data_IF_984712834916
#
_entry.id   IF_984712834916
#
_cell.length_a   1.000
_cell.length_b   1.000
_cell.length_c   1.000
_cell.angle_alpha   90.00
_cell.angle_beta   90.00
_cell.angle_gamma   90.00
#
_symmetry.space_group_name_H-M   'P 1'
#
loop_
_entity.id
_entity.type
_entity.pdbx_description
1 polymer ?
#
# COMPACT_ATOMS: atom_id res chain seq x y z
N UNK A 1 -25.07 5.70 8.53
CA UNK A 1 -24.60 5.09 6.94
C UNK A 1 -25.02 3.69 7.13
N UNK A 2 -25.36 2.90 6.25
CA UNK A 2 -24.83 1.51 5.78
C UNK A 2 -23.35 1.17 5.70
N UNK A 3 -23.08 -0.18 6.02
CA UNK A 3 -21.63 -0.33 6.14
C UNK A 3 -20.97 -0.79 4.38
N UNK A 4 -19.55 -0.22 5.17
CA UNK A 4 -18.74 -0.53 3.57
C UNK A 4 -19.22 -2.06 3.16
N UNK A 5 -19.11 -2.16 1.68
CA UNK A 5 -18.87 -3.43 1.35
C UNK A 5 -17.71 -4.21 1.33
N UNK A 6 -17.85 -5.59 2.06
CA UNK A 6 -16.41 -6.31 2.40
C UNK A 6 -16.00 -6.74 0.93
N UNK A 7 -14.56 -7.39 1.48
CA UNK A 7 -13.59 -8.17 0.21
C UNK A 7 -13.15 -9.26 0.67
N UNK A 8 -12.34 -9.87 0.34
CA UNK A 8 -11.31 -11.26 1.34
C UNK A 8 -9.96 -10.91 1.04
N UNK A 9 -9.05 -10.79 1.65
CA UNK A 9 -7.62 -10.56 1.66
C UNK A 9 -7.13 -11.53 2.52
N UNK A 10 -6.66 -12.77 2.06
CA UNK A 10 -6.83 -14.23 2.62
C UNK A 10 -8.04 -14.93 3.03
N UNK A 11 -8.27 -15.07 4.13
CA UNK A 11 -9.27 -15.27 4.68
C UNK A 11 -10.09 -14.42 5.44
N UNK A 12 -9.50 -13.67 5.79
CA UNK A 12 -9.87 -12.10 6.48
C UNK A 12 -10.76 -11.18 5.61
N UNK A 13 -12.03 -10.37 6.23
CA UNK A 13 -12.81 -9.89 5.80
C UNK A 13 -12.61 -8.11 5.75
N UNK A 14 -12.55 -7.65 4.62
CA UNK A 14 -11.85 -6.33 4.91
C UNK A 14 -12.55 -5.45 4.14
N UNK A 15 -12.82 -4.01 4.59
CA UNK A 15 -13.73 -2.52 4.06
C UNK A 15 -12.64 -2.81 2.55
N UNK A 16 -13.91 -2.61 1.45
CA UNK A 16 -13.89 -2.79 -0.31
C UNK A 16 -13.05 -1.41 -0.53
N UNK A 17 -13.00 -0.14 0.34
CA UNK A 17 -12.03 0.47 0.49
C UNK A 17 -11.55 0.94 1.33
N UNK A 18 -9.94 0.69 0.99
CA UNK A 18 -9.04 0.68 2.29
C UNK A 18 -8.76 2.60 2.24
N UNK A 19 -7.95 2.54 3.49
CA UNK A 19 -7.30 3.94 3.73
C UNK A 19 -5.97 3.77 3.65
N UNK A 20 -5.27 4.44 2.61
CA UNK A 20 -3.81 4.61 2.08
C UNK A 20 -3.45 5.92 2.91
N UNK A 21 -1.83 6.12 4.14
CA UNK A 21 -1.81 6.98 5.02
C UNK A 21 -0.74 7.32 4.78
N UNK A 22 -0.05 7.47 3.27
CA UNK A 22 1.40 7.86 2.14
C UNK A 22 0.89 9.75 2.78
N UNK A 23 -0.22 10.33 2.61
CA UNK A 23 -0.78 11.24 2.42
C UNK A 23 -1.06 11.91 4.30
N UNK A 24 -0.82 10.94 4.78
CA UNK A 24 -1.16 11.70 5.83
C UNK A 24 0.50 12.13 6.40
N UNK A 25 1.39 11.70 6.32
CA UNK A 25 2.98 12.17 6.27
C UNK A 25 4.22 12.57 5.18
N UNK A 26 3.97 11.92 3.75
CA UNK A 26 4.43 12.47 2.82
C UNK A 26 3.83 12.74 1.64
N UNK A 27 4.51 13.08 0.84
CA UNK A 27 4.23 13.35 -0.75
C UNK A 27 2.97 14.42 -1.66
N UNK A 28 1.73 14.80 -0.66
CA UNK A 28 1.25 15.69 -1.08
C UNK A 28 1.88 17.46 -0.44
N UNK A 29 2.50 17.61 0.47
CA UNK A 29 2.92 18.36 0.67
C UNK A 29 3.05 18.21 2.17
N UNK A 30 3.67 19.01 2.93
CA UNK A 30 4.08 19.22 4.62
C UNK A 30 2.38 18.31 5.52
N UNK A 31 3.37 17.49 6.66
CA UNK A 31 2.34 16.63 7.57
C UNK A 31 1.88 17.67 7.99
N UNK A 32 0.39 17.83 8.14
CA UNK A 32 -0.58 18.01 8.96
C UNK A 32 -0.36 18.19 10.86
N UNK A 33 -0.61 19.18 11.58
CA UNK A 33 -0.24 18.87 13.25
C UNK A 33 -1.18 17.40 13.67
N UNK A 34 -0.61 16.62 14.41
CA UNK A 34 -0.83 15.07 14.99
C UNK A 34 -2.04 15.35 15.24
N UNK A 35 -2.56 16.54 15.61
CA UNK A 35 -3.96 15.94 16.17
C UNK A 35 -5.27 16.17 14.65
N UNK A 36 -4.69 17.26 13.64
CA UNK A 36 -5.74 17.36 12.60
C UNK A 36 -5.65 15.20 12.03
N UNK A 37 -4.00 15.00 11.86
CA UNK A 37 -4.27 13.76 11.15
C UNK A 37 -4.89 12.76 12.34
N UNK A 38 -4.87 12.94 13.21
CA UNK A 38 -5.62 11.62 14.22
C UNK A 38 -7.21 11.90 13.78
N UNK A 39 -7.60 13.26 13.88
CA UNK A 39 -9.14 13.25 13.15
C UNK A 39 -9.44 12.98 12.18
N UNK A 40 -8.08 12.74 11.26
CA UNK A 40 -8.35 12.21 10.06
C UNK A 40 -8.62 10.52 10.13
N UNK A 41 -7.87 9.67 11.02
CA UNK A 41 -7.94 8.63 11.44
C UNK A 41 -8.94 8.23 12.16
N UNK A 42 -9.59 8.99 13.06
CA UNK A 42 -11.27 9.07 13.73
C UNK A 42 -12.32 9.19 12.68
N UNK A 43 -12.28 10.07 11.67
CA UNK A 43 -13.08 10.67 10.54
C UNK A 43 -13.20 8.89 9.54
N UNK A 44 -11.80 8.31 9.24
CA UNK A 44 -11.90 7.21 8.58
C UNK A 44 -12.08 6.03 9.39
N UNK A 45 -11.86 5.68 10.53
CA UNK A 45 -12.53 4.55 11.35
C UNK A 45 -14.31 4.61 11.47
N UNK A 46 -14.83 5.83 11.80
CA UNK A 46 -16.15 6.05 12.04
C UNK A 46 -17.32 5.77 10.69
N UNK A 47 -16.06 6.28 9.44
CA UNK A 47 -17.16 6.06 8.68
C UNK A 47 -17.37 4.36 7.82
N UNK A 48 -16.58 4.08 8.71
CA UNK A 48 -16.53 2.26 9.14
C UNK A 48 -15.40 1.62 8.20
N UNK A 49 -14.23 2.34 7.77
CA UNK A 49 -13.30 2.05 6.87
C UNK A 49 -12.50 1.08 8.09
N UNK A 50 -12.15 -0.31 7.99
CA UNK A 50 -11.15 -0.79 8.56
C UNK A 50 -9.87 -1.13 7.86
N UNK A 51 -9.54 -1.12 6.93
CA UNK A 51 -8.77 -1.58 5.88
C UNK A 51 -7.26 -0.42 5.96
N UNK A 52 -6.41 -0.50 6.69
CA UNK A 52 -5.42 0.23 6.86
C UNK A 52 -4.39 0.35 6.45
N UNK A 53 -3.48 0.91 4.90
CA UNK A 53 -2.22 0.83 4.53
C UNK A 53 -1.28 1.60 4.69
N UNK A 54 -0.49 1.31 5.32
CA UNK A 54 1.17 1.93 5.23
C UNK A 54 2.36 1.54 4.95
N UNK A 55 3.41 2.38 4.97
CA UNK A 55 5.13 1.64 4.54
C UNK A 55 5.92 2.35 5.62
N UNK A 56 6.92 1.15 5.73
CA UNK A 56 8.13 1.86 6.68
C UNK A 56 8.91 3.24 5.95
N UNK A 57 8.73 3.64 4.78
CA UNK A 57 9.13 4.41 3.90
C UNK A 57 8.34 5.90 3.78
N UNK A 58 6.98 6.00 4.50
CA UNK A 58 6.08 6.85 4.57
C UNK A 58 6.19 7.80 6.17
N UNK A 59 7.41 8.30 6.02
CA UNK A 59 7.99 9.27 7.38
C UNK A 59 7.45 8.77 8.44
N UNK A 60 6.51 9.43 9.13
CA UNK A 60 6.63 9.18 10.84
C UNK A 60 4.77 8.49 10.62
N UNK A 61 4.32 8.41 9.26
CA UNK A 61 2.93 7.81 8.79
C UNK A 61 2.66 6.13 10.17
N UNK A 62 3.79 5.03 10.31
CA UNK A 62 3.83 4.45 10.89
C UNK A 62 3.19 4.54 12.24
N UNK A 63 4.50 5.61 13.11
CA UNK A 63 4.28 6.83 14.55
C UNK A 63 2.64 7.41 14.88
N UNK A 64 2.66 7.84 13.74
CA UNK A 64 1.16 8.28 14.14
C UNK A 64 -0.24 7.10 14.41
N UNK A 65 -0.17 6.33 13.59
CA UNK A 65 -1.30 5.28 13.42
C UNK A 65 -1.16 4.42 14.72
N UNK A 66 0.37 4.15 14.91
CA UNK A 66 0.33 3.65 16.56
C UNK A 66 -0.09 4.82 17.26
N UNK A 67 0.12 5.92 17.75
CA UNK A 67 -0.86 6.56 18.24
C UNK A 67 -1.98 6.88 18.83
N UNK A 68 -2.59 6.71 17.36
CA UNK A 68 -4.22 6.29 17.18
C UNK A 68 -4.43 4.88 17.74
N UNK A 69 -4.12 4.65 17.34
CA UNK A 69 -4.34 2.65 17.70
C UNK A 69 -3.83 2.34 19.85
N UNK A 70 -2.88 3.19 20.38
CA UNK A 70 -2.94 3.43 21.52
C UNK A 70 -4.02 3.95 22.18
N UNK A 71 -3.86 4.96 21.75
CA UNK A 71 -5.03 5.94 22.12
C UNK A 71 -6.79 5.62 22.06
N UNK A 72 -6.85 4.83 21.30
CA UNK A 72 -8.13 4.02 20.88
C UNK A 72 -8.90 2.62 21.48
N UNK A 73 -7.07 1.80 21.52
CA UNK A 73 -7.40 0.63 21.81
C UNK A 73 -7.76 -0.11 20.83
N UNK A 74 -8.20 -0.04 19.77
CA UNK A 74 -9.14 -0.81 18.43
C UNK A 74 -8.25 -1.38 17.71
N UNK A 75 -7.15 -1.82 18.33
CA UNK A 75 -6.04 -2.43 17.02
C UNK A 75 -6.55 -3.56 16.41
N UNK A 76 -7.50 -4.51 17.30
CA UNK A 76 -8.33 -5.38 16.78
C UNK A 76 -9.34 -5.40 16.16
N UNK A 77 -10.04 -4.44 16.14
CA UNK A 77 -10.89 -3.66 14.48
C UNK A 77 -9.78 -3.21 13.40
N UNK A 78 -8.55 -3.02 13.31
CA UNK A 78 -8.18 -2.78 11.81
C UNK A 78 -7.66 -3.41 11.27
N UNK A 79 -7.67 -4.23 10.30
CA UNK A 79 -6.62 -4.63 8.90
C UNK A 79 -5.90 -3.59 9.10
N UNK A 80 -4.61 -3.99 9.44
CA UNK A 80 -3.49 -3.02 9.74
C UNK A 80 -2.35 -4.10 8.23
N UNK A 81 -2.44 -3.20 7.15
CA UNK A 81 -0.82 -3.44 6.03
C UNK A 81 -0.20 -2.13 6.28
N UNK A 82 1.37 -2.92 6.47
CA UNK A 82 2.16 -2.04 6.10
C UNK A 82 3.63 -3.26 5.30
N UNK A 83 4.35 -2.07 4.74
CA UNK A 83 5.42 -2.78 3.80
C UNK A 83 6.97 -2.32 4.33
N UNK A 84 8.02 -3.21 3.95
CA UNK A 84 9.37 -2.68 3.89
C UNK A 84 10.19 -3.50 2.32
N UNK A 85 11.18 -2.73 2.61
CA UNK A 85 12.31 -3.52 1.45
C UNK A 85 12.25 -2.46 0.41
N UNK A 86 12.13 -0.94 0.39
CA UNK A 86 12.02 -0.25 0.30
C UNK A 86 13.64 0.78 0.11
N UNK A 87 14.23 1.15 -0.81
CA UNK A 87 15.91 1.97 -0.55
C UNK A 87 15.18 2.86 -1.00
N UNK A 88 14.82 4.14 -0.90
CA UNK A 88 14.67 5.84 -1.19
C UNK A 88 16.00 6.37 -2.05
N UNK A 89 16.84 6.12 -1.26
CA UNK A 89 18.18 6.38 -2.35
C UNK A 89 18.54 5.68 -3.85
N UNK A 90 18.15 3.93 -3.75
CA UNK A 90 18.26 3.31 -4.87
C UNK A 90 16.99 3.32 -5.89
N UNK A 91 16.05 4.25 -5.48
CA UNK A 91 14.22 4.01 -6.44
C UNK A 91 14.35 2.41 -6.50
N UNK A 92 14.65 0.91 -5.73
CA UNK A 92 14.38 0.09 -5.42
C UNK A 92 14.50 -0.71 -4.65
N UNK A 93 14.12 -1.94 -4.67
CA UNK A 93 14.00 -3.11 -3.50
C UNK A 93 14.84 -3.99 -3.09
N UNK A 94 14.94 -3.45 -1.49
CA UNK A 94 16.09 -4.21 -1.01
C UNK A 94 15.70 -5.70 -0.39
N UNK A 95 15.85 -6.78 -0.86
CA UNK A 95 15.18 -7.83 -0.67
C UNK A 95 16.08 -8.75 0.23
N UNK A 96 16.86 -8.45 0.41
CA UNK A 96 17.96 -9.32 1.61
C UNK A 96 17.39 -9.88 3.17
N UNK A 97 17.16 -11.38 3.15
CA UNK A 97 16.88 -11.51 4.43
C UNK A 97 16.92 -11.12 5.54
N UNK A 98 18.06 -10.19 5.75
CA UNK A 98 18.47 -9.56 6.71
C UNK A 98 17.63 -8.08 7.14
N UNK A 99 17.35 -7.58 5.91
CA UNK A 99 16.94 -6.22 5.78
C UNK A 99 15.88 -6.61 5.88
N UNK A 100 15.08 -7.54 4.85
CA UNK A 100 13.58 -7.81 5.75
C UNK A 100 13.06 -7.91 7.04
N UNK A 101 13.53 -8.44 7.74
CA UNK A 101 13.84 -8.87 8.97
C UNK A 101 13.81 -7.51 9.73
N UNK A 102 15.04 -6.94 9.58
CA UNK A 102 15.26 -5.39 10.59
C UNK A 102 13.85 -4.17 10.34
N UNK A 103 13.51 -4.43 8.96
CA UNK A 103 11.94 -3.64 8.64
C UNK A 103 11.23 -3.95 8.88
N UNK A 104 10.58 -5.08 9.22
CA UNK A 104 9.29 -5.47 9.70
C UNK A 104 9.58 -5.53 11.76
N UNK A 105 10.74 -5.38 12.34
CA UNK A 105 10.47 -5.43 13.51
C UNK A 105 10.75 -3.69 13.85
N UNK A 106 11.42 -3.53 13.13
CA UNK A 106 11.17 -1.70 12.50
C UNK A 106 9.61 -1.23 12.97
N UNK A 107 8.93 -1.91 11.57
CA UNK A 107 7.57 -1.59 11.85
C UNK A 107 6.65 -1.86 13.16
N UNK A 108 6.45 -3.06 13.76
CA UNK A 108 6.06 -3.03 14.68
C UNK A 108 6.25 -2.23 15.93
N UNK A 109 7.67 -1.98 15.79
CA UNK A 109 8.20 -0.64 17.19
C UNK A 109 7.68 0.61 16.98
N UNK A 110 7.70 0.82 15.32
CA UNK A 110 7.18 2.52 15.62
C UNK A 110 5.43 2.34 15.59
N UNK A 111 4.34 0.98 14.95
CA UNK A 111 3.69 0.71 15.03
C UNK A 111 3.03 0.38 16.66
N UNK A 112 3.97 0.12 17.59
CA UNK A 112 3.72 0.10 18.37
C UNK A 112 2.84 -1.72 19.14
N UNK A 113 2.66 -2.07 18.08
CA UNK A 113 1.76 -3.45 17.60
C UNK A 113 2.86 -4.46 18.19
N UNK A 114 2.19 -6.22 18.67
CA UNK A 114 3.03 -7.13 18.25
C UNK A 114 2.70 -7.77 17.14
N UNK A 115 2.07 -7.50 16.52
CA UNK A 115 1.69 -8.26 14.82
C UNK A 115 1.38 -7.22 13.87
N UNK A 116 1.25 -7.17 12.40
CA UNK A 116 0.02 -6.81 11.66
C UNK A 116 -0.55 -7.53 10.38
N UNK A 117 -1.80 -7.50 9.98
CA UNK A 117 -2.23 -8.25 9.44
C UNK A 117 -1.64 -8.91 7.74
N UNK A 118 -1.44 -7.84 7.41
CA UNK A 118 -0.50 -7.96 6.51
C UNK A 118 0.81 -6.93 5.98
N UNK A 119 1.84 -7.95 5.72
CA UNK A 119 2.82 -7.29 5.21
C UNK A 119 3.47 -7.71 3.58
N UNK A 120 3.36 -6.62 3.30
CA UNK A 120 4.24 -6.26 2.07
C UNK A 120 5.38 -6.24 1.86
N UNK A 121 5.80 -7.08 0.69
CA UNK A 121 7.33 -6.37 -0.27
C UNK A 121 6.89 -5.20 -1.00
N UNK A 122 7.74 -4.19 -0.68
CA UNK A 122 7.53 -3.16 -1.62
C UNK A 122 7.77 -2.60 -2.70
N UNK A 123 8.68 -3.16 -3.12
CA UNK A 123 9.26 -3.35 -4.50
C UNK A 123 9.94 -4.80 -4.18
N UNK A 124 10.33 -5.54 -5.35
CA UNK A 124 11.05 -6.63 -5.54
C UNK A 124 12.31 -6.09 -6.11
N UNK A 125 13.18 -6.64 -5.07
CA UNK A 125 14.72 -6.64 -5.33
C UNK A 125 15.16 -7.01 -6.98
N UNK A 126 16.06 -6.85 -7.95
CA UNK A 126 16.41 -7.54 -8.71
C UNK A 126 17.50 -8.02 -9.05
N UNK A 127 18.22 -8.26 -7.87
CA UNK A 127 19.79 -8.56 -7.85
C UNK A 127 19.33 -10.05 -6.80
N UNK A 128 18.16 -10.15 -5.87
CA UNK A 128 18.14 -11.12 -5.00
C UNK A 128 17.02 -12.25 -5.17
N UNK A 129 16.92 -13.33 -5.33
CA UNK A 129 15.85 -14.04 -5.75
C UNK A 129 14.49 -13.76 -4.68
N UNK A 130 13.31 -13.73 -4.97
CA UNK A 130 12.44 -13.81 -4.77
C UNK A 130 11.90 -14.68 -3.88
N UNK A 131 12.33 -15.65 -3.97
CA UNK A 131 12.31 -16.77 -2.72
C UNK A 131 13.24 -16.88 -1.62
N UNK A 132 14.24 -16.14 -1.65
CA UNK A 132 14.76 -16.31 -0.18
C UNK A 132 14.05 -14.59 0.67
N UNK A 133 13.46 -13.93 -0.06
CA UNK A 133 12.94 -12.46 0.47
C UNK A 133 12.05 -13.22 0.81
N UNK A 134 11.10 -14.30 0.17
CA UNK A 134 9.65 -14.43 0.86
C UNK A 134 9.90 -15.80 1.73
N UNK A 135 10.74 -16.54 1.77
CA UNK A 135 10.93 -17.28 2.82
C UNK A 135 11.35 -16.69 4.01
N UNK A 136 12.20 -15.31 4.41
CA UNK A 136 12.28 -14.75 5.48
C UNK A 136 11.15 -14.31 5.80
N UNK A 137 10.16 -13.47 4.95
CA UNK A 137 8.88 -12.78 5.19
C UNK A 137 8.35 -13.77 5.83
N UNK A 138 8.00 -15.75 5.62
CA UNK A 138 7.09 -16.04 6.14
C UNK A 138 7.30 -16.55 7.80
N UNK A 139 8.94 -16.36 7.37
CA UNK A 139 9.49 -16.62 9.19
C UNK A 139 8.63 -15.61 9.99
N UNK A 140 8.22 -14.82 9.85
CA UNK A 140 7.29 -13.65 10.46
C UNK A 140 5.96 -14.22 11.17
N UNK A 141 5.35 -14.60 9.97
CA UNK A 141 3.54 -15.49 9.69
C UNK A 141 4.08 -16.64 10.63
N UNK A 142 5.03 -17.15 10.48
CA UNK A 142 5.32 -18.68 11.70
C UNK A 142 5.27 -18.09 13.29
N UNK A 143 6.00 -17.00 13.05
CA UNK A 143 6.24 -16.07 14.54
C UNK A 143 4.62 -15.54 14.84
N UNK A 144 3.61 -15.43 14.56
CA UNK A 144 2.52 -14.84 14.82
C UNK A 144 2.66 -13.40 15.12
N UNK A 145 3.92 -12.67 14.06
CA UNK A 145 4.38 -11.27 13.94
C UNK A 145 3.50 -10.83 12.25
N UNK A 146 3.05 -11.48 11.57
CA UNK A 146 2.19 -11.30 10.60
C UNK A 146 1.03 -12.29 10.27
N UNK A 147 -0.14 -11.97 9.52
CA UNK A 147 -0.99 -12.75 9.41
C UNK A 147 -1.26 -13.28 7.89
N UNK A 148 -0.54 -12.21 6.82
CA UNK A 148 -0.32 -12.41 5.26
C UNK A 148 0.56 -11.67 4.82
N UNK A 149 1.52 -12.76 3.42
CA UNK A 149 2.12 -12.03 2.90
C UNK A 149 1.30 -11.22 1.49
N UNK A 150 2.13 -10.06 1.52
CA UNK A 150 1.76 -9.40 -0.13
C UNK A 150 3.13 -9.05 -0.26
N UNK A 151 2.71 -8.74 -2.05
CA UNK A 151 3.78 -8.00 -3.14
C UNK A 151 3.46 -7.47 -3.59
N UNK A 152 4.17 -5.93 -3.68
CA UNK A 152 3.90 -4.37 -5.05
C UNK A 152 4.64 -4.57 -6.07
N UNK A 153 4.12 -4.34 -6.96
CA UNK A 153 4.71 -4.05 -8.06
C UNK A 153 5.71 -5.12 -8.96
N UNK A 154 5.94 -6.02 -8.75
CA UNK A 154 5.82 -7.33 -9.38
C UNK A 154 5.42 -8.10 -10.29
N UNK A 155 6.41 -8.63 -11.29
CA UNK A 155 6.08 -9.41 -12.66
C UNK A 155 5.10 -10.26 -12.31
N UNK A 156 4.47 -10.99 -13.11
CA UNK A 156 3.80 -12.40 -13.25
C UNK A 156 4.12 -13.13 -12.52
N UNK A 157 5.43 -13.66 -13.41
CA UNK A 157 6.65 -14.05 -13.01
C UNK A 157 7.17 -14.69 -11.58
N UNK A 158 7.36 -13.22 -11.40
CA UNK A 158 7.77 -13.10 -9.77
C UNK A 158 6.34 -13.53 -8.68
N UNK A 159 5.42 -13.34 -9.17
CA UNK A 159 4.15 -13.34 -8.45
C UNK A 159 4.39 -15.02 -7.97
N UNK A 160 4.10 -15.78 -9.19
CA UNK A 160 4.09 -17.58 -9.26
C UNK A 160 5.34 -17.96 -8.09
N UNK A 161 6.59 -17.10 -8.25
CA UNK A 161 7.37 -17.80 -7.69
C UNK A 161 7.25 -17.93 -6.83
N UNK A 162 7.09 -16.63 -5.72
CA UNK A 162 6.90 -15.98 -4.50
C UNK A 162 5.88 -16.65 -3.64
N UNK A 163 4.53 -17.26 -4.55
CA UNK A 163 3.33 -17.97 -3.92
C UNK A 163 3.94 -19.46 -3.72
N UNK A 164 4.62 -19.84 -4.80
CA UNK A 164 5.36 -21.39 -4.77
C UNK A 164 5.66 -21.26 -3.15
N UNK A 165 6.31 -20.50 -2.84
CA UNK A 165 7.21 -20.44 -1.16
C UNK A 165 6.33 -20.26 -0.14
N UNK A 166 6.10 -19.27 -0.53
CA UNK A 166 4.30 -18.95 0.55
C UNK A 166 3.34 -18.16 0.02
N UNK A 167 2.09 -19.15 0.45
CA UNK A 167 1.21 -18.34 -0.29
C UNK A 167 0.35 -16.58 -0.15
N UNK A 168 0.67 -15.99 -1.24
CA UNK A 168 0.63 -14.59 -1.46
C UNK A 168 -0.67 -13.80 -1.20
N UNK A 169 -1.10 -13.40 -0.30
CA UNK A 169 -2.78 -13.26 -0.71
C UNK A 169 -3.25 -11.56 -1.03
N UNK A 170 -2.11 -10.86 -1.29
CA UNK A 170 -2.59 -9.55 -1.54
C UNK A 170 -1.22 -9.51 -2.87
N UNK A 171 -1.38 -8.59 -3.69
CA UNK A 171 -0.62 -7.72 -5.23
C UNK A 171 -1.33 -6.34 -5.32
N UNK A 172 -0.16 -5.30 -4.76
CA UNK A 172 -0.54 -4.08 -4.42
C UNK A 172 -0.46 -3.49 -6.16
N UNK A 173 -0.85 -3.05 -6.69
CA UNK A 173 -0.41 -2.31 -7.99
C UNK A 173 -1.26 -1.05 -8.05
N UNK A 174 -0.34 0.23 -8.57
CA UNK A 174 -1.26 1.16 -9.84
C UNK A 174 -2.37 0.49 -10.59
N UNK A 175 -3.58 1.05 -9.98
CA UNK A 175 -4.53 0.73 -11.27
C UNK A 175 -6.18 1.80 -10.92
N UNK A 176 -6.13 2.60 -12.06
CA UNK A 176 -6.95 3.29 -12.51
C UNK A 176 -7.56 3.16 -13.95
N UNK A 177 -8.26 4.41 -14.28
CA UNK A 177 -8.75 4.36 -15.31
C UNK A 177 -7.52 4.97 -16.78
N UNK A 178 -6.42 5.47 -16.21
CA UNK A 178 -5.43 5.84 -16.92
C UNK A 178 -3.98 5.04 -16.64
N UNK A 179 -4.41 4.03 -15.74
CA UNK A 179 -3.72 3.05 -15.74
C UNK A 179 -4.03 1.57 -15.58
N UNK A 180 -3.72 0.85 -16.74
CA UNK A 180 -4.82 -0.35 -17.30
C UNK A 180 -3.24 -1.40 -17.18
N UNK A 181 -2.45 -1.37 -17.16
CA UNK A 181 -1.32 -2.28 -17.58
C UNK A 181 -1.64 -3.56 -17.24
N UNK A 182 -1.97 -4.34 -15.79
CA UNK A 182 -2.48 -5.50 -15.12
C UNK A 182 -3.40 -5.76 -16.07
N UNK A 183 -4.17 -5.12 -17.02
CA UNK A 183 -5.22 -6.49 -17.94
C UNK A 183 -4.27 -6.63 -19.15
N UNK A 184 -2.89 -5.87 -19.62
CA UNK A 184 -2.68 -6.54 -20.82
C UNK A 184 -2.30 -7.97 -20.42
N UNK A 185 -2.70 -8.80 -21.68
CA UNK A 185 -2.23 -10.40 -21.78
C UNK A 185 -0.90 -10.53 -21.65
N UNK A 186 -0.08 -9.50 -21.86
CA UNK A 186 1.47 -9.86 -22.46
C UNK A 186 1.99 -9.29 -21.04
N UNK A 187 1.51 -8.62 -19.75
CA UNK A 187 1.59 -8.53 -18.66
C UNK A 187 1.48 -9.42 -18.07
N UNK A 188 -0.02 -10.05 -18.66
CA UNK A 188 -0.55 -11.52 -17.81
C UNK A 188 -0.77 -10.87 -16.06
N UNK A 189 -0.41 -10.05 -15.39
CA UNK A 189 0.06 -9.73 -13.96
C UNK A 189 -1.91 -9.92 -13.38
N UNK A 190 -2.98 -9.79 -13.82
CA UNK A 190 -3.88 -10.11 -13.68
C UNK A 190 -4.51 -11.24 -13.57
N UNK A 191 -4.29 -11.92 -14.79
CA UNK A 191 -4.42 -13.13 -14.70
C UNK A 191 -4.01 -14.07 -13.84
N UNK A 192 -2.76 -13.72 -13.62
CA UNK A 192 -1.68 -14.70 -12.65
C UNK A 192 -2.53 -14.49 -11.47
N UNK A 193 -2.77 -13.21 -10.86
CA UNK A 193 -3.31 -12.69 -9.74
C UNK A 193 -4.70 -13.86 -9.49
N UNK A 194 -5.28 -14.03 -10.39
CA UNK A 194 -6.45 -14.67 -10.31
C UNK A 194 -6.53 -16.22 -10.59
N UNK A 195 -5.75 -16.67 -11.31
CA UNK A 195 -5.09 -18.08 -11.60
C UNK A 195 -4.79 -18.53 -9.57
N UNK A 196 -3.94 -18.01 -8.90
CA UNK A 196 -3.62 -18.36 -7.51
C UNK A 196 -4.47 -17.45 -6.38
N UNK A 197 -5.34 -16.97 -7.15
CA UNK A 197 -6.53 -16.43 -5.74
C UNK A 197 -5.90 -15.51 -4.96
N UNK A 198 -4.80 -14.56 -5.37
CA UNK A 198 -4.23 -13.64 -4.92
C UNK A 198 -5.18 -12.00 -5.27
N UNK A 199 -5.55 -11.84 -3.98
CA UNK A 199 -6.50 -10.36 -4.09
C UNK A 199 -5.54 -8.77 -4.67
N UNK A 200 -5.89 -8.43 -5.97
CA UNK A 200 -5.58 -7.04 -6.27
C UNK A 200 -5.78 -6.07 -5.35
N UNK A 201 -5.12 -5.31 -4.98
CA UNK A 201 -5.11 -4.01 -4.05
C UNK A 201 -4.83 -3.17 -5.21
N UNK A 202 -5.72 -2.04 -5.24
CA UNK A 202 -5.20 -1.16 -6.21
C UNK A 202 -4.61 0.34 -5.41
N UNK A 203 -3.62 0.73 -5.72
CA UNK A 203 -3.11 1.88 -5.05
C UNK A 203 -3.43 3.04 -5.98
N UNK A 204 -4.06 4.74 -5.53
CA UNK A 204 -3.85 5.98 -6.77
C UNK A 204 -5.31 5.53 -7.62
N UNK A 205 -6.48 4.42 -6.70
CA UNK A 205 -7.39 4.41 -8.26
C UNK A 205 -8.29 5.50 -8.78
N UNK A 206 -7.88 7.22 -7.57
CA UNK A 206 -8.25 8.55 -8.80
C UNK A 206 -7.26 8.94 -9.44
N UNK A 207 -6.57 8.57 -9.72
CA UNK A 207 -5.24 8.93 -10.40
C UNK A 207 -4.06 9.74 -9.46
N UNK A 208 -4.42 9.70 -8.62
CA UNK A 208 -3.49 10.51 -7.31
C UNK A 208 -4.40 11.95 -7.63
N UNK A 209 -5.71 12.35 -7.99
CA UNK A 209 -6.64 13.59 -7.72
C UNK A 209 -6.78 13.82 -9.07
N UNK A 210 -6.52 13.27 -10.41
CA UNK A 210 -6.94 13.26 -11.79
C UNK A 210 -8.62 13.79 -11.83
N UNK A 211 -8.99 12.30 -11.25
CA UNK A 211 -10.37 11.88 -12.09
C UNK A 211 -11.46 12.84 -10.70
N UNK A 212 -10.90 13.73 -10.07
CA UNK A 212 -11.33 14.64 -8.90
C UNK A 212 -12.17 15.90 -9.71
N UNK A 213 -11.43 16.38 -10.48
CA UNK A 213 -11.57 17.67 -11.41
C UNK A 213 -11.21 18.80 -10.90
N UNK A 214 -9.87 18.64 -9.71
CA UNK A 214 -9.69 19.12 -8.97
C UNK A 214 -8.27 20.62 -9.21
N UNK A 215 -7.89 19.39 -9.92
CA UNK A 215 -6.14 19.69 -10.51
C UNK A 215 -6.65 19.97 -11.88
N UNK A 216 -6.04 21.74 -12.42
CA UNK A 216 -6.02 21.39 -13.58
C UNK A 216 -4.77 21.71 -14.52
N UNK A 217 -3.39 21.75 -14.00
CA UNK A 217 -2.21 21.93 -14.15
C UNK A 217 -1.11 21.67 -12.99
N UNK A 218 0.49 21.84 -13.00
CA UNK A 218 1.17 21.50 -12.08
C UNK A 218 0.98 22.82 -11.33
N UNK A 219 0.48 23.98 -11.80
CA UNK A 219 0.81 25.08 -10.98
C UNK A 219 -0.70 24.86 -9.58
N UNK A 220 -1.57 23.82 -9.46
CA UNK A 220 -2.47 23.52 -8.79
C UNK A 220 -1.84 22.33 -7.92
N UNK A 221 -0.61 21.87 -7.52
CA UNK A 221 -0.22 21.81 -6.46
C UNK A 221 0.72 22.23 -5.45
N UNK A 222 0.99 22.14 -4.78
CA UNK A 222 1.90 22.24 -3.30
C UNK A 222 3.36 22.23 -4.22
N UNK A 223 4.18 23.20 -3.66
CA UNK A 223 5.34 23.45 -4.21
C UNK A 223 6.70 22.44 -3.57
N UNK A 224 6.21 21.53 -2.86
CA UNK A 224 6.48 20.29 -2.42
C UNK A 224 6.01 18.96 -2.84
N UNK A 225 5.27 19.44 -3.24
CA UNK A 225 3.77 18.06 -3.91
C UNK A 225 4.90 17.24 -5.20
N UNK A 226 4.68 15.72 -4.82
CA UNK A 226 5.82 14.93 -5.69
C UNK A 226 5.46 14.92 -7.14
N UNK A 227 3.75 15.29 -7.29
CA UNK A 227 3.11 14.86 -8.65
C UNK A 227 4.07 15.96 -9.79
N UNK A 228 4.48 17.04 -8.98
CA UNK A 228 5.56 18.04 -9.98
C UNK A 228 6.40 17.75 -10.57
N UNK A 229 6.79 15.77 -9.93
CA UNK A 229 7.80 15.60 -11.10
C UNK A 229 7.71 14.58 -11.25
N UNK A 230 6.38 14.23 -11.56
CA UNK A 230 5.98 12.98 -12.65
C UNK A 230 5.42 13.59 -13.84
N UNK A 231 6.17 12.84 -14.89
CA UNK A 231 5.73 13.91 -16.60
C UNK A 231 3.83 13.53 -16.97
N UNK A 232 3.32 12.50 -16.57
CA UNK A 232 2.15 12.46 -16.11
C UNK A 232 1.38 13.74 -16.17
N UNK A 233 1.56 14.34 -15.08
CA UNK A 233 1.25 15.57 -14.28
C UNK A 233 1.67 16.90 -14.91
N UNK A 234 2.50 16.71 -16.24
CA UNK A 234 3.10 18.13 -16.64
C UNK A 234 2.24 19.22 -17.13
N UNK A 235 0.77 18.85 -17.95
CA UNK A 235 -0.22 19.12 -18.65
C UNK A 235 -1.45 18.08 -18.50
N UNK A 236 -2.43 18.55 -17.74
CA UNK A 236 -3.72 17.96 -18.51
C UNK A 236 -4.29 19.06 -19.74
N UNK A 237 -4.00 18.51 -20.94
CA UNK A 237 -4.79 19.09 -22.00
C UNK A 237 -6.16 19.54 -21.78
N UNK A 238 -6.87 20.42 -21.95
CA UNK A 238 -7.96 20.79 -22.32
C UNK A 238 -8.77 20.10 -23.05
N UNK A 239 -8.62 18.90 -23.81
CA UNK A 239 -9.26 18.57 -24.78
C UNK A 239 -10.49 17.72 -24.02
N UNK A 240 -11.43 18.54 -24.02
CA UNK A 240 -13.22 18.00 -24.03
C UNK A 240 -13.17 16.37 -23.70
N UNK A 241 -12.89 15.93 -22.75
CA UNK A 241 -13.62 14.97 -22.42
C UNK A 241 -15.07 15.23 -21.84
N UNK A 242 -15.67 15.10 -23.50
CA UNK A 242 -17.00 14.87 -23.28
C UNK A 242 -16.89 13.64 -22.60
N UNK A 243 -17.52 13.50 -21.63
CA UNK A 243 -17.86 11.59 -21.39
C UNK A 243 -19.21 11.63 -22.11
N UNK A 244 -19.16 10.90 -23.26
CA UNK A 244 -20.60 10.54 -23.44
C UNK A 244 -20.80 8.94 -23.32
#
# INVERSE_FOLDING_TARGET
MSPLPTRKIGNAHVSAIGYGTMGLAVGYGPALPDEDRLKVLDAVYANGCTNWDTADVYADSEVIIGKWLKMTGKRNEIFLATKGGMVLEARGGNGEPEHIRAAIESSLERLGVDYVDLYYLHRADQTVPIELTVRAMAEFVKAGKVKYLGLSECSAETLRRAHAVHPISALQVEYSPFTLDIEDEKIGLLKTARELGVTIVAYSPLGRGLITGRYRGPEDFGETDFRRMVPRYERFAAHDVVLT
#
